data_IF_498530200131
#
_entry.id   IF_498530200131
#
_cell.length_a   1.000
_cell.length_b   1.000
_cell.length_c   1.000
_cell.angle_alpha   90.00
_cell.angle_beta   90.00
_cell.angle_gamma   90.00
#
_symmetry.space_group_name_H-M   'P 1'
#
loop_
_entity.id
_entity.type
_entity.pdbx_description
1 polymer ?
#
# COMPACT_ATOMS: atom_id res chain seq x y z
N UNK A 1 0.38 23.32 -3.35
CA UNK A 1 2.09 23.69 -2.51
C UNK A 1 3.37 22.54 -3.03
N UNK A 2 4.96 23.26 -2.78
CA UNK A 2 5.56 22.50 -3.47
C UNK A 2 5.45 20.89 -2.89
N UNK A 3 5.19 20.70 -1.56
CA UNK A 3 5.50 19.29 -1.15
C UNK A 3 4.60 18.75 -2.18
N UNK A 4 3.35 18.96 -2.84
CA UNK A 4 2.33 18.22 -3.51
C UNK A 4 3.18 17.86 -4.96
N UNK A 5 3.60 19.03 -5.04
CA UNK A 5 4.57 19.01 -6.51
C UNK A 5 5.38 17.91 -6.40
N UNK A 6 6.39 18.03 -5.33
CA UNK A 6 7.30 17.42 -4.71
C UNK A 6 7.07 15.37 -4.83
N UNK A 7 6.10 15.26 -4.44
CA UNK A 7 5.55 14.17 -3.93
C UNK A 7 4.53 13.76 -5.59
N UNK A 8 3.99 14.21 -6.60
CA UNK A 8 3.86 13.95 -7.73
C UNK A 8 4.97 13.87 -9.18
N UNK A 9 6.01 14.54 -8.35
CA UNK A 9 6.90 14.37 -9.15
C UNK A 9 8.31 13.04 -9.11
N UNK A 10 7.88 12.01 -7.49
CA UNK A 10 8.57 11.32 -7.28
C UNK A 10 8.07 10.05 -8.03
N UNK A 11 6.34 10.00 -8.34
CA UNK A 11 6.04 9.11 -9.27
C UNK A 11 6.22 9.26 -10.91
N UNK A 12 6.94 10.38 -11.12
CA UNK A 12 6.98 10.25 -12.13
C UNK A 12 8.96 9.63 -12.38
N UNK A 13 9.51 10.39 -11.61
CA UNK A 13 10.69 9.32 -11.24
C UNK A 13 11.49 8.34 -11.25
N UNK A 14 10.03 7.68 -10.41
CA UNK A 14 10.19 6.52 -9.81
C UNK A 14 9.75 5.26 -11.38
N UNK A 15 8.83 6.00 -12.34
CA UNK A 15 8.08 5.09 -13.27
C UNK A 15 9.78 5.28 -14.37
N UNK A 16 10.52 6.51 -14.32
CA UNK A 16 11.95 6.53 -15.21
C UNK A 16 12.72 5.66 -15.07
N UNK A 17 13.35 5.23 -13.89
CA UNK A 17 14.00 4.53 -12.71
C UNK A 17 13.34 2.75 -13.19
N UNK A 18 11.95 2.35 -13.42
CA UNK A 18 11.43 1.14 -13.75
C UNK A 18 11.84 1.26 -15.11
N UNK A 19 11.92 1.87 -16.00
CA UNK A 19 11.87 1.73 -17.47
C UNK A 19 13.71 1.26 -17.48
N UNK A 20 14.32 1.95 -16.98
CA UNK A 20 16.05 1.96 -17.40
C UNK A 20 16.53 0.42 -16.14
N UNK A 21 14.97 -0.03 -15.14
CA UNK A 21 15.21 -1.23 -14.89
C UNK A 21 16.37 -0.96 -13.15
N UNK A 22 16.22 0.10 -12.75
CA UNK A 22 16.84 0.38 -11.36
C UNK A 22 15.54 0.10 -10.31
N UNK A 23 14.79 -1.20 -10.21
CA UNK A 23 14.15 -1.45 -9.36
C UNK A 23 14.12 -1.08 -8.16
N UNK A 24 15.83 -0.75 -7.29
CA UNK A 24 15.80 -1.10 -5.95
C UNK A 24 16.06 0.67 -5.80
N UNK A 25 16.46 1.84 -6.67
CA UNK A 25 16.38 3.16 -6.70
C UNK A 25 14.90 3.86 -6.78
N UNK A 26 14.18 2.93 -8.48
CA UNK A 26 12.63 2.98 -7.74
C UNK A 26 11.98 2.84 -6.22
N UNK A 27 11.80 1.18 -5.62
CA UNK A 27 11.27 1.30 -4.22
C UNK A 27 11.92 2.29 -3.26
N UNK A 28 13.27 2.77 -3.36
CA UNK A 28 13.58 3.72 -2.45
C UNK A 28 12.69 5.32 -2.98
N UNK A 29 12.68 5.15 -4.03
CA UNK A 29 11.94 6.65 -4.48
C UNK A 29 10.43 6.64 -3.66
N UNK A 30 9.62 5.77 -4.03
CA UNK A 30 8.22 5.41 -3.75
C UNK A 30 8.26 5.84 -2.49
N UNK A 31 9.17 4.81 -1.64
CA UNK A 31 9.04 5.21 -0.34
C UNK A 31 9.18 6.63 0.53
N UNK A 32 9.55 7.64 -0.14
CA UNK A 32 9.43 9.13 0.12
C UNK A 32 8.47 9.76 -0.34
N UNK A 33 7.32 9.12 -1.21
CA UNK A 33 6.40 9.68 -1.55
C UNK A 33 5.45 10.00 -0.88
N UNK A 34 5.24 8.99 0.24
CA UNK A 34 4.14 9.43 1.12
C UNK A 34 4.14 10.31 2.69
N UNK A 35 5.68 10.42 2.57
CA UNK A 35 6.87 11.50 3.59
C UNK A 35 6.54 12.68 3.04
N UNK A 36 6.68 13.11 1.98
CA UNK A 36 6.74 14.35 1.02
C UNK A 36 5.27 14.87 0.97
N UNK A 37 3.99 14.46 1.07
CA UNK A 37 2.49 14.61 1.08
C UNK A 37 2.77 14.97 2.41
N UNK A 38 2.98 14.15 3.33
CA UNK A 38 2.63 15.26 4.81
C UNK A 38 3.50 15.58 5.86
N UNK A 39 4.69 15.93 4.82
CA UNK A 39 5.95 16.50 5.48
C UNK A 39 6.56 16.06 6.79
N UNK A 40 6.19 14.51 7.11
CA UNK A 40 6.75 14.19 8.27
C UNK A 40 7.39 12.81 8.32
N UNK A 41 8.23 12.81 9.41
CA UNK A 41 9.22 11.26 9.55
C UNK A 41 8.29 10.00 9.25
N UNK A 42 8.72 8.85 8.57
CA UNK A 42 8.02 7.95 8.23
C UNK A 42 7.47 7.61 8.95
N UNK A 43 7.88 7.19 10.61
CA UNK A 43 7.25 6.54 12.10
C UNK A 43 5.93 7.09 12.09
N UNK A 44 5.49 8.49 11.23
CA UNK A 44 4.20 8.92 11.87
C UNK A 44 3.22 8.92 10.82
N UNK A 45 3.52 8.60 9.33
CA UNK A 45 3.15 7.97 8.15
C UNK A 45 1.90 7.43 8.33
N UNK A 46 1.98 6.28 8.97
CA UNK A 46 0.70 5.72 9.46
C UNK A 46 -0.87 6.33 10.54
N UNK A 47 -0.31 6.79 10.96
CA UNK A 47 -1.08 8.14 11.46
C UNK A 47 -1.47 8.92 10.89
N UNK A 48 -0.63 9.93 9.94
CA UNK A 48 -1.20 10.38 9.63
C UNK A 48 -1.95 10.41 8.27
N UNK A 49 -2.33 8.74 7.84
CA UNK A 49 -3.57 8.34 7.32
C UNK A 49 -4.80 8.36 7.28
N UNK A 50 -4.90 8.63 8.52
CA UNK A 50 -5.76 9.12 9.12
C UNK A 50 -6.73 10.34 9.02
N UNK A 51 -8.17 11.11 8.44
CA UNK A 51 -8.65 11.85 8.04
C UNK A 51 -8.71 12.88 9.18
N UNK A 52 -8.06 14.11 9.47
CA UNK A 52 -7.92 15.38 9.84
C UNK A 52 -7.05 14.94 11.00
N UNK A 53 -6.35 14.26 11.11
CA UNK A 53 -4.62 14.00 11.86
C UNK A 53 -3.76 15.11 11.38
N UNK A 54 -3.22 16.06 12.72
CA UNK A 54 -2.71 16.77 12.74
C UNK A 54 -0.58 16.16 12.82
N UNK A 55 -0.14 16.47 12.33
CA UNK A 55 1.43 16.40 12.73
C UNK A 55 1.77 16.29 13.90
N UNK A 56 1.40 17.46 14.98
CA UNK A 56 1.33 17.88 16.78
C UNK A 56 0.94 16.73 16.88
N UNK A 57 -0.61 16.17 16.85
CA UNK A 57 -1.10 15.02 17.45
C UNK A 57 -0.89 13.40 17.19
N UNK A 58 -0.20 13.58 15.70
CA UNK A 58 0.48 12.37 15.88
C UNK A 58 1.42 12.20 15.88
N UNK A 59 2.38 12.78 16.66
CA UNK A 59 3.83 13.12 17.01
C UNK A 59 3.35 12.85 18.82
N UNK A 60 2.36 13.42 19.45
CA UNK A 60 2.36 13.17 20.79
C UNK A 60 1.91 11.69 21.00
N UNK A 61 1.20 11.35 20.02
CA UNK A 61 0.19 9.84 20.42
C UNK A 61 1.57 9.20 19.58
N UNK A 62 2.63 9.17 19.14
CA UNK A 62 3.40 8.19 18.49
C UNK A 62 4.32 8.36 20.19
N UNK A 63 5.09 9.20 20.57
CA UNK A 63 5.76 9.42 21.82
C UNK A 63 4.92 8.92 23.06
N UNK A 64 3.33 8.72 22.61
CA UNK A 64 2.82 8.28 24.08
C UNK A 64 2.85 6.14 23.29
N UNK A 65 3.19 5.67 22.91
CA UNK A 65 3.42 4.42 21.83
C UNK A 65 1.95 3.93 21.07
N UNK A 66 1.73 4.92 20.84
CA UNK A 66 0.18 4.55 19.77
C UNK A 66 0.91 5.13 18.56
N UNK A 67 2.17 3.97 17.67
CA UNK A 67 2.31 3.95 16.68
C UNK A 67 1.73 3.45 15.62
N UNK A 68 0.39 2.98 15.32
CA UNK A 68 -0.50 2.39 14.41
C UNK A 68 -1.76 3.23 14.55
N UNK A 69 -3.00 3.14 13.52
CA UNK A 69 -3.96 2.72 13.46
C UNK A 69 -4.54 1.59 14.59
N UNK A 70 -4.21 1.10 14.12
CA UNK A 70 -4.49 -0.41 14.92
C UNK A 70 -4.81 -0.36 16.39
N UNK A 71 -3.55 0.18 17.11
CA UNK A 71 -3.17 0.48 18.17
C UNK A 71 -3.78 1.70 18.84
N UNK A 72 -4.26 2.80 18.10
CA UNK A 72 -5.27 3.84 18.42
C UNK A 72 -6.92 2.86 18.62
N UNK A 73 -7.03 2.06 17.35
CA UNK A 73 -8.25 1.76 17.41
C UNK A 73 -8.63 0.72 18.48
N UNK A 74 -7.78 0.34 19.44
CA UNK A 74 -8.06 -0.76 20.28
C UNK A 74 -7.98 -0.13 21.55
N UNK A 75 -7.09 1.17 21.93
CA UNK A 75 -7.14 2.39 23.02
C UNK A 75 -8.41 2.45 23.88
N UNK A 76 -8.03 2.81 25.08
CA UNK A 76 -9.16 3.47 25.49
C UNK A 76 -9.35 5.02 25.39
N UNK A 77 -10.78 5.33 25.61
CA UNK A 77 -10.91 7.30 25.15
C UNK A 77 -10.54 7.73 26.25
N UNK A 78 -10.20 7.72 27.15
CA UNK A 78 -9.71 8.27 28.53
C UNK A 78 -8.29 8.27 28.08
N UNK A 79 -7.57 7.17 27.68
CA UNK A 79 -6.13 6.87 27.43
C UNK A 79 -5.97 8.08 26.30
N UNK A 80 -7.02 8.28 25.09
CA UNK A 80 -6.26 9.00 24.07
C UNK A 80 -6.67 10.61 24.25
N UNK A 81 -7.95 10.51 25.34
CA UNK A 81 -7.98 11.75 25.54
C UNK A 81 -6.94 12.55 26.37
N UNK A 82 -6.23 12.21 27.51
CA UNK A 82 -5.42 12.30 28.36
C UNK A 82 -3.97 12.81 27.28
N UNK A 83 -3.79 12.06 26.30
CA UNK A 83 -2.71 12.15 25.39
C UNK A 83 -3.34 13.94 24.85
N UNK A 84 -4.29 14.03 24.04
CA UNK A 84 -4.89 14.70 23.57
C UNK A 84 -4.68 15.77 24.09
N UNK A 85 -4.93 16.23 25.08
CA UNK A 85 -4.89 17.19 26.17
C UNK A 85 -3.28 17.85 26.85
N UNK A 86 -2.60 17.12 26.32
CA UNK A 86 -1.32 17.55 26.18
C UNK A 86 -0.99 17.91 24.78
N UNK A 87 -1.46 18.19 23.79
CA UNK A 87 -1.10 19.27 22.21
C UNK A 87 -1.98 20.03 22.52
N UNK A 88 -2.99 20.54 23.80
CA UNK A 88 -3.78 21.62 24.24
C UNK A 88 -2.43 23.14 24.40
N UNK A 89 -2.71 23.88 24.23
CA UNK A 89 -1.93 25.63 24.64
C UNK A 89 -2.44 25.27 26.01
N UNK A 90 -1.55 26.03 26.50
CA UNK A 90 -1.35 26.10 28.44
C UNK A 90 -2.59 26.92 28.58
N UNK A 91 -3.19 27.88 27.96
CA UNK A 91 -4.58 28.78 28.42
C UNK A 91 -5.45 28.24 28.55
N UNK A 92 -5.60 27.04 27.74
CA UNK A 92 -7.20 26.19 27.11
C UNK A 92 -7.80 25.29 28.41
N UNK A 93 -8.55 25.29 28.67
CA UNK A 93 -9.45 24.35 29.43
C UNK A 93 -9.22 23.06 29.03
N UNK A 94 -9.31 21.92 29.61
CA UNK A 94 -9.44 20.55 29.24
C UNK A 94 -10.88 20.29 28.95
N UNK A 95 -12.20 21.31 28.74
CA UNK A 95 -13.22 20.70 28.18
C UNK A 95 -13.26 21.42 26.60
N UNK A 96 -12.72 21.54 26.25
CA UNK A 96 -12.61 22.08 25.02
C UNK A 96 -12.40 20.97 24.23
N UNK A 97 -11.70 19.87 24.91
CA UNK A 97 -11.73 18.40 24.27
C UNK A 97 -12.50 17.64 24.76
N UNK A 98 -13.95 17.60 24.56
CA UNK A 98 -15.11 16.32 25.11
C UNK A 98 -14.44 14.64 24.43
N UNK A 99 -14.53 13.80 25.52
CA UNK A 99 -14.66 12.72 25.10
C UNK A 99 -15.38 11.81 24.07
N UNK A 100 -16.14 12.72 23.28
CA UNK A 100 -16.58 12.29 21.73
C UNK A 100 -15.34 12.51 20.95
N UNK A 101 -14.48 13.09 20.99
CA UNK A 101 -13.51 13.77 20.09
C UNK A 101 -12.83 12.32 19.85
N UNK A 102 -12.25 11.91 20.95
CA UNK A 102 -11.66 10.70 21.82
C UNK A 102 -12.21 9.39 20.78
N UNK A 103 -13.30 9.52 21.16
CA UNK A 103 -14.38 8.32 20.80
C UNK A 103 -14.41 8.55 19.20
N UNK A 104 -14.16 9.19 18.48
CA UNK A 104 -14.59 10.24 17.09
C UNK A 104 -12.93 9.30 16.47
N UNK A 105 -11.80 9.67 17.03
CA UNK A 105 -10.49 9.62 16.31
C UNK A 105 -10.54 7.58 16.72
N UNK A 106 -10.60 6.80 17.66
CA UNK A 106 -10.93 5.53 17.74
C UNK A 106 -11.94 5.26 16.48
N UNK A 107 -13.07 5.39 16.63
CA UNK A 107 -13.61 4.93 15.39
C UNK A 107 -13.21 5.01 13.77
N UNK A 108 -12.65 6.00 13.95
CA UNK A 108 -12.46 6.52 12.78
C UNK A 108 -10.94 5.76 11.98
N UNK A 109 -9.91 5.45 13.14
CA UNK A 109 -8.79 4.64 13.56
C UNK A 109 -9.59 2.91 12.92
N UNK A 110 -10.58 2.66 13.43
CA UNK A 110 -10.81 1.33 13.37
C UNK A 110 -11.42 1.03 12.19
N UNK A 111 -11.71 2.08 11.54
CA UNK A 111 -12.52 2.03 9.99
C UNK A 111 -11.22 1.74 8.64
N UNK A 112 -10.33 2.48 9.52
CA UNK A 112 -9.01 2.82 8.61
C UNK A 112 -8.37 1.10 8.84
N UNK A 113 -8.50 0.84 9.97
CA UNK A 113 -7.83 -0.51 10.02
C UNK A 113 -8.11 -1.59 9.56
N UNK A 114 -9.76 -1.57 9.56
CA UNK A 114 -10.58 -2.64 8.85
C UNK A 114 -10.07 -2.48 6.75
N UNK A 115 -10.06 -1.03 6.63
CA UNK A 115 -10.29 -1.09 5.11
C UNK A 115 -8.54 -1.34 4.75
N UNK A 116 -7.44 -1.52 5.57
CA UNK A 116 -6.08 -1.72 5.48
C UNK A 116 -6.01 -3.21 5.25
N UNK A 117 -6.74 -3.69 6.42
CA UNK A 117 -7.24 -5.20 6.21
C UNK A 117 -7.45 -5.67 5.10
N UNK A 118 -8.76 -5.25 4.62
CA UNK A 118 -9.30 -5.41 3.67
C UNK A 118 -8.58 -5.74 2.53
N UNK A 119 -7.93 -4.07 2.03
CA UNK A 119 -6.70 -4.53 0.88
C UNK A 119 -6.21 -4.94 0.49
N UNK A 120 -5.20 -5.34 1.83
CA UNK A 120 -4.47 -6.09 2.00
C UNK A 120 -4.42 -7.75 1.66
N UNK A 121 -6.22 -7.81 2.08
CA UNK A 121 -6.23 -8.93 1.95
C UNK A 121 -7.07 -9.56 0.40
N UNK A 122 -7.30 -8.70 -0.19
CA UNK A 122 -7.64 -8.37 -1.67
C UNK A 122 -6.39 -8.12 -2.55
N UNK A 123 -5.24 -7.50 -2.24
CA UNK A 123 -4.38 -8.36 -2.98
C UNK A 123 -3.30 -9.44 -2.70
N UNK A 124 -3.16 -10.31 -1.55
CA UNK A 124 -3.57 -11.04 -1.28
C UNK A 124 -3.71 -12.10 -1.98
N UNK A 125 -5.46 -12.38 -2.31
CA UNK A 125 -6.09 -12.96 -3.12
C UNK A 125 -5.60 -12.95 -4.36
N UNK A 126 -5.52 -11.78 -5.15
CA UNK A 126 -5.20 -11.36 -6.54
C UNK A 126 -3.59 -12.02 -6.70
N UNK A 127 -2.69 -11.75 -5.49
CA UNK A 127 -1.34 -12.40 -6.01
C UNK A 127 -1.49 -13.80 -6.12
N UNK A 128 -1.98 -15.14 -5.23
CA UNK A 128 -2.56 -16.02 -5.08
C UNK A 128 -2.73 -16.47 -6.55
N UNK A 129 -3.88 -15.69 -6.54
CA UNK A 129 -4.79 -16.01 -8.43
C UNK A 129 -3.56 -15.95 -9.37
N UNK A 130 -2.89 -14.55 -9.25
CA UNK A 130 -1.54 -14.74 -10.57
C UNK A 130 -0.79 -15.43 -10.14
N UNK A 131 -0.46 -16.37 -8.73
CA UNK A 131 0.54 -17.35 -8.74
C UNK A 131 -0.16 -18.69 -9.43
N UNK A 132 -1.32 -18.88 -8.96
CA UNK A 132 -2.04 -20.01 -9.96
C UNK A 132 -2.18 -20.22 -11.48
N UNK A 133 -2.10 -18.86 -11.98
CA UNK A 133 -2.53 -18.60 -13.21
C UNK A 133 -0.82 -18.51 -14.61
N UNK A 134 -0.15 -17.79 -13.42
CA UNK A 134 1.37 -18.16 -13.90
C UNK A 134 2.33 -19.77 -14.00
N UNK A 135 1.55 -20.55 -13.13
CA UNK A 135 1.91 -22.10 -13.40
C UNK A 135 1.25 -22.05 -14.13
N UNK A 136 0.28 -22.18 -15.23
CA UNK A 136 -0.04 -22.73 -16.57
C UNK A 136 0.28 -22.01 -17.59
N UNK A 137 1.91 -22.90 -17.88
CA UNK A 137 2.38 -22.81 -19.17
C UNK A 137 1.30 -23.43 -20.40
N UNK A 138 1.65 -22.47 -21.60
CA UNK A 138 0.63 -23.05 -22.54
C UNK A 138 1.27 -24.53 -23.17
N UNK A 139 0.37 -25.48 -23.31
CA UNK A 139 1.03 -26.60 -23.61
C UNK A 139 1.61 -26.66 -25.02
N UNK A 140 2.87 -26.93 -25.75
CA UNK A 140 2.96 -26.28 -27.14
C UNK A 140 2.02 -27.48 -27.86
N UNK A 141 1.15 -26.86 -28.62
CA UNK A 141 0.09 -27.31 -29.27
C UNK A 141 0.87 -28.34 -30.63
N UNK A 142 1.09 -29.38 -30.09
CA UNK A 142 2.15 -30.55 -31.04
C UNK A 142 1.22 -30.14 -32.66
N UNK A 143 1.92 -29.53 -33.72
CA UNK A 143 1.47 -30.05 -34.40
C UNK A 143 1.10 -31.46 -35.24
N UNK A 144 -0.06 -31.52 -35.22
CA UNK A 144 -0.46 -33.21 -35.83
C UNK A 144 0.18 -32.89 -37.36
N UNK A 145 1.60 -33.86 -37.70
CA UNK A 145 2.06 -34.06 -39.10
C UNK A 145 0.70 -34.81 -39.55
N UNK A 146 0.47 -34.33 -40.60
CA UNK A 146 -0.47 -35.24 -41.83
C UNK A 146 0.44 -36.09 -42.35
N UNK A 147 0.55 -37.13 -41.83
CA UNK A 147 1.42 -38.36 -43.14
C UNK A 147 0.58 -38.25 -44.05
N UNK A 148 0.62 -37.79 -45.04
CA UNK A 148 0.36 -37.84 -46.33
C UNK A 148 0.58 -39.20 -47.00
N UNK A 149 0.10 -40.03 -47.03
CA UNK A 149 0.55 -41.50 -47.84
C UNK A 149 0.41 -41.73 -49.02
N UNK A 150 0.96 -40.69 -50.01
CA UNK A 150 1.03 -40.67 -51.59
C UNK A 150 1.67 -41.77 -52.57
N UNK A 151 0.89 -42.89 -52.33
CA UNK A 151 1.57 -43.53 -53.46
C UNK A 151 2.48 -42.83 -54.91
N UNK A 152 3.37 -44.11 -55.02
CA UNK A 152 3.55 -43.66 -56.90
C UNK A 152 4.75 -45.17 -56.98
N UNK A 153 4.52 -45.60 -58.19
CA UNK A 153 4.93 -47.00 -58.60
C UNK A 153 6.55 -46.43 -59.08
N UNK A 154 7.48 -47.35 -58.55
CA UNK A 154 8.49 -47.56 -59.09
C UNK A 154 8.27 -48.64 -60.80
N UNK A 155 8.30 -48.20 -61.79
CA UNK A 155 8.39 -48.93 -63.09
C UNK A 155 9.78 -48.56 -63.25
N UNK A 156 11.26 -49.70 -62.88
CA UNK A 156 12.04 -49.85 -63.82
C UNK A 156 12.11 -51.33 -64.46
N UNK A 157 12.57 -50.69 -65.36
CA UNK A 157 12.57 -52.05 -67.06
C UNK A 157 13.76 -52.78 -67.01
N UNK A 158 13.84 -54.01 -66.61
CA UNK A 158 14.55 -55.07 -67.64
C UNK A 158 14.88 -54.62 -68.58
N UNK A 159 16.44 -54.25 -68.80
CA UNK A 159 17.02 -54.84 -70.38
C UNK A 159 19.09 -54.70 -69.84
#
# INVERSE_FOLDING_TARGET
SLQQSAAAFTNTVAIFCNRLKWYSVEALILSFRQRLTFGVRQELVPLMQLEHMDCVIARVLYDHGFTTPQAIGSARPVEILRVLRKTLPPNMPSSVLPESNAQRLIDMAKVHAKQNVKEKQQLAREARKRMREGGSSPKPKRARAKSGSSAAPLVTGQR
#
